data_IF_243463339214
#
_entry.id   IF_243463339214
#
_cell.length_a   1.000
_cell.length_b   1.000
_cell.length_c   1.000
_cell.angle_alpha   90.00
_cell.angle_beta   90.00
_cell.angle_gamma   90.00
#
_symmetry.space_group_name_H-M   'P 1'
#
loop_
_entity.id
_entity.type
_entity.pdbx_description
1 polymer ?
#
# COMPACT_ATOMS: atom_id res chain seq x y z
N UNK A 1 11.59 19.93 1.33
CA UNK A 1 10.75 18.58 0.66
C UNK A 1 11.02 18.50 -0.97
N UNK A 2 10.80 20.08 -1.14
CA UNK A 2 10.75 19.82 -2.78
C UNK A 2 11.67 19.10 -3.47
N UNK A 3 12.83 18.70 -3.49
CA UNK A 3 13.76 17.69 -4.28
C UNK A 3 13.39 16.28 -3.91
N UNK A 4 13.05 16.02 -2.25
CA UNK A 4 12.61 15.14 -1.71
C UNK A 4 11.13 14.04 -2.79
N UNK A 5 10.32 15.30 -2.67
CA UNK A 5 9.19 15.17 -3.04
C UNK A 5 9.25 14.60 -4.41
N UNK A 6 10.31 15.40 -5.71
CA UNK A 6 10.51 15.22 -7.13
C UNK A 6 11.08 13.67 -7.47
N UNK A 7 12.24 13.50 -6.43
CA UNK A 7 12.87 12.26 -6.51
C UNK A 7 11.86 11.41 -6.14
N UNK A 8 11.15 10.90 -5.27
CA UNK A 8 10.40 10.06 -4.58
C UNK A 8 9.49 9.90 -5.87
N UNK A 9 8.68 10.97 -6.08
CA UNK A 9 7.47 10.15 -7.18
C UNK A 9 7.93 10.17 -8.56
N UNK A 10 9.32 10.88 -9.11
CA UNK A 10 9.05 10.74 -10.97
C UNK A 10 10.56 10.39 -11.11
N UNK A 11 11.79 10.55 -10.13
CA UNK A 11 13.65 10.70 -10.16
C UNK A 11 13.95 8.87 -10.02
N UNK A 12 13.80 8.29 -9.03
CA UNK A 12 14.24 7.34 -8.58
C UNK A 12 13.45 5.71 -9.25
N UNK A 13 14.42 4.96 -9.61
CA UNK A 13 14.08 3.88 -10.22
C UNK A 13 13.24 3.08 -9.23
N UNK A 14 11.95 2.37 -9.36
CA UNK A 14 11.76 1.09 -8.87
C UNK A 14 12.62 0.08 -9.26
N UNK A 15 12.66 -0.94 -7.93
CA UNK A 15 13.63 -1.78 -7.85
C UNK A 15 12.72 -3.24 -8.82
N UNK A 16 13.55 -4.17 -9.31
CA UNK A 16 13.04 -4.87 -9.92
C UNK A 16 12.35 -5.74 -9.53
N UNK A 17 12.06 -6.08 -8.09
CA UNK A 17 10.74 -6.77 -6.75
C UNK A 17 9.36 -6.17 -7.66
N UNK A 18 9.26 -4.79 -8.22
CA UNK A 18 8.17 -4.53 -8.24
C UNK A 18 7.35 -5.44 -9.84
N UNK A 19 8.40 -5.14 -10.51
CA UNK A 19 8.19 -6.02 -11.65
C UNK A 19 8.26 -7.29 -11.86
N UNK A 20 9.18 -8.08 -11.31
CA UNK A 20 9.37 -9.43 -10.83
C UNK A 20 7.48 -9.73 -10.11
N UNK A 21 7.04 -8.77 -9.24
CA UNK A 21 5.57 -9.03 -8.64
C UNK A 21 4.62 -9.10 -9.50
N UNK A 22 4.59 -7.82 -10.60
CA UNK A 22 3.66 -7.48 -11.50
C UNK A 22 3.58 -9.10 -12.15
N UNK A 23 4.95 -9.72 -12.67
CA UNK A 23 4.48 -11.20 -13.52
C UNK A 23 4.23 -11.75 -12.47
N UNK A 24 4.28 -12.12 -11.50
CA UNK A 24 3.53 -13.04 -10.74
C UNK A 24 2.04 -12.80 -10.91
N UNK A 25 1.97 -11.81 -10.52
CA UNK A 25 0.16 -11.46 -10.69
C UNK A 25 -0.68 -10.66 -11.44
N UNK A 26 -0.35 -10.80 -12.73
CA UNK A 26 -0.76 -10.10 -13.22
C UNK A 26 -2.31 -10.85 -14.57
N UNK A 27 -1.90 -11.76 -14.19
CA UNK A 27 -3.00 -13.04 -14.65
C UNK A 27 -3.27 -13.78 -13.48
N UNK A 28 -3.63 -13.02 -12.38
CA UNK A 28 -4.29 -13.38 -11.49
C UNK A 28 -5.36 -12.06 -10.86
N UNK A 29 -6.38 -12.82 -10.13
CA UNK A 29 -7.40 -11.63 -9.79
C UNK A 29 -6.63 -10.37 -8.24
N UNK A 30 -5.85 -9.90 -8.70
CA UNK A 30 -5.11 -9.09 -7.07
C UNK A 30 -5.76 -7.76 -7.58
N UNK A 31 -5.47 -7.37 -5.70
CA UNK A 31 -5.21 -5.89 -5.55
C UNK A 31 -3.95 -5.67 -4.78
N UNK A 32 -3.43 -4.23 -4.48
CA UNK A 32 -2.40 -3.81 -4.08
C UNK A 32 -3.13 -2.77 -2.98
N UNK A 33 -2.54 -3.26 -1.81
CA UNK A 33 -2.83 -2.28 -0.41
C UNK A 33 -0.94 -1.97 -0.71
N UNK A 34 -0.34 -0.66 -0.53
CA UNK A 34 0.68 0.33 0.37
C UNK A 34 0.15 0.89 1.20
N UNK A 35 1.54 1.15 2.00
CA UNK A 35 1.83 2.25 2.64
C UNK A 35 2.62 2.99 2.10
N UNK A 36 3.50 2.87 1.02
CA UNK A 36 4.40 3.45 0.66
C UNK A 36 3.17 5.02 -0.34
N UNK A 37 4.29 5.58 -0.13
CA UNK A 37 4.30 7.18 -0.77
C UNK A 37 4.71 7.56 -2.36
N UNK A 38 5.23 6.37 -3.27
CA UNK A 38 5.79 6.57 -4.06
C UNK A 38 5.78 6.69 -5.51
N UNK A 39 4.24 5.89 -5.49
CA UNK A 39 3.65 5.27 -6.52
C UNK A 39 4.66 4.57 -7.00
N UNK A 40 5.80 3.56 -6.62
CA UNK A 40 6.49 2.62 -7.52
C UNK A 40 5.25 1.34 -7.77
N UNK A 41 4.52 0.96 -7.49
CA UNK A 41 3.80 0.35 -8.26
C UNK A 41 2.68 0.99 -9.32
N UNK A 42 2.25 1.97 -9.94
CA UNK A 42 1.90 2.36 -10.74
C UNK A 42 3.47 2.45 -11.65
N UNK A 43 4.19 2.92 -11.29
CA UNK A 43 5.56 3.36 -12.26
C UNK A 43 6.23 1.86 -12.90
N UNK A 44 5.66 0.95 -11.81
CA UNK A 44 6.09 -0.37 -12.82
C UNK A 44 5.39 -1.12 -13.26
N UNK A 45 4.18 -0.36 -13.74
CA UNK A 45 2.49 -1.08 -14.46
C UNK A 45 1.61 -1.57 -13.99
N UNK A 46 1.13 -1.52 -12.43
CA UNK A 46 0.63 -2.19 -12.12
C UNK A 46 -0.72 -0.99 -12.63
N UNK A 47 -2.08 -2.19 -12.89
CA UNK A 47 -3.04 -1.14 -13.05
C UNK A 47 -3.62 0.06 -11.45
N UNK A 48 -3.65 1.34 -11.94
CA UNK A 48 -4.10 2.04 -10.83
C UNK A 48 -4.96 2.15 -10.49
N UNK A 49 -6.31 1.35 -11.10
CA UNK A 49 -7.62 1.18 -10.25
C UNK A 49 -7.74 -0.34 -9.19
N UNK A 50 -6.31 -0.93 -8.95
CA UNK A 50 -6.18 -2.17 -8.46
C UNK A 50 -5.34 -1.71 -7.78
N UNK A 51 -4.95 -0.51 -6.99
CA UNK A 51 -3.57 0.32 -6.13
C UNK A 51 -4.52 1.26 -4.94
N UNK A 52 -4.10 0.66 -3.98
CA UNK A 52 -5.03 1.82 -2.55
C UNK A 52 -3.45 1.87 -1.82
N UNK A 53 -3.44 3.43 -2.00
CA UNK A 53 -2.62 3.96 -0.64
C UNK A 53 -3.31 4.95 0.49
N UNK A 54 -3.83 3.94 1.81
CA UNK A 54 -4.39 4.45 2.14
C UNK A 54 -3.42 6.12 3.30
N UNK A 55 -1.87 6.47 2.93
CA UNK A 55 -0.94 6.54 3.45
C UNK A 55 -0.80 8.16 2.48
N UNK A 56 -1.25 7.91 1.36
CA UNK A 56 -1.57 9.18 0.36
C UNK A 56 -0.22 8.81 -0.46
N UNK A 57 -0.28 10.02 -1.27
CA UNK A 57 0.88 9.64 -2.13
C UNK A 57 1.88 11.22 -2.60
N UNK A 58 2.97 11.03 -2.97
CA UNK A 58 3.58 12.58 -3.07
C UNK A 58 3.19 13.59 -4.86
N UNK A 59 2.04 12.78 -5.42
CA UNK A 59 1.27 13.24 -6.60
C UNK A 59 0.39 14.47 -6.57
N UNK A 60 0.59 14.41 -4.85
CA UNK A 60 -0.11 15.51 -4.86
C UNK A 60 0.05 16.67 -3.49
N UNK A 61 -0.54 18.10 -3.41
CA UNK A 61 -0.28 18.75 -2.28
C UNK A 61 -1.79 18.49 -1.43
N UNK A 62 -1.43 19.21 -0.57
CA UNK A 62 -2.62 19.55 0.31
C UNK A 62 -3.32 20.61 0.67
N UNK A 63 -3.82 20.96 1.65
CA UNK A 63 -3.79 22.10 2.17
C UNK A 63 -3.65 21.58 3.86
N UNK A 64 -2.91 22.47 4.47
CA UNK A 64 -2.49 22.18 5.70
C UNK A 64 -3.68 22.51 6.77
N UNK A 65 -4.58 23.43 6.37
CA UNK A 65 -5.58 23.50 7.45
C UNK A 65 -6.55 23.05 6.23
N UNK A 66 -7.09 21.74 6.43
CA UNK A 66 -8.34 21.17 5.82
C UNK A 66 -9.75 22.18 5.69
N UNK A 67 -9.84 22.97 4.25
CA UNK A 67 -10.71 23.83 4.83
C UNK A 67 -11.96 23.74 3.87
N UNK A 68 -11.41 22.49 3.21
CA UNK A 68 -12.70 21.46 2.55
C UNK A 68 -12.05 20.44 1.94
N UNK A 69 -13.09 19.07 1.99
CA UNK A 69 -12.72 17.77 1.40
C UNK A 69 -11.67 17.31 0.31
N UNK A 70 -11.90 18.58 -0.80
CA UNK A 70 -10.93 18.31 -2.08
C UNK A 70 -9.94 19.48 -2.09
N UNK A 71 -9.47 19.86 -1.17
CA UNK A 71 -8.25 20.56 -0.73
C UNK A 71 -6.56 19.68 -1.41
N UNK A 72 -7.41 19.06 -2.36
CA UNK A 72 -5.80 18.40 -2.92
C UNK A 72 -5.77 18.73 -4.42
N UNK A 73 -4.34 18.87 -4.65
CA UNK A 73 -3.99 18.99 -5.80
C UNK A 73 -2.85 18.66 -6.79
N UNK A 74 -2.46 18.66 -8.04
CA UNK A 74 -1.27 18.31 -8.81
C UNK A 74 -0.24 18.90 -8.44
N UNK A 75 0.71 17.67 -7.54
CA UNK A 75 2.07 18.78 -7.43
C UNK A 75 3.23 18.91 -8.52
N UNK A 76 3.37 18.46 -9.75
CA UNK A 76 4.17 18.63 -10.32
C UNK A 76 4.42 20.14 -10.84
N UNK A 77 3.32 20.71 -11.61
CA UNK A 77 3.16 22.43 -11.76
C UNK A 77 4.54 23.00 -11.04
N UNK A 78 3.86 22.60 -9.72
CA UNK A 78 4.68 23.78 -8.07
C UNK A 78 5.55 23.17 -8.31
N UNK A 79 6.55 21.83 -8.66
CA UNK A 79 7.45 21.18 -8.01
C UNK A 79 8.37 21.65 -9.30
N UNK A 80 7.33 22.03 -10.38
CA UNK A 80 8.72 22.84 -11.51
C UNK A 80 9.10 23.99 -11.80
N UNK A 81 8.36 25.19 -10.87
CA UNK A 81 8.83 26.11 -10.10
C UNK A 81 9.64 26.28 -9.19
N UNK A 82 9.35 24.90 -8.28
CA UNK A 82 10.03 25.16 -6.86
C UNK A 82 11.56 24.22 -6.30
N UNK A 83 11.78 23.31 -7.37
CA UNK A 83 13.04 22.52 -7.34
C UNK A 83 14.44 22.92 -7.79
N UNK A 84 14.23 23.96 -8.86
CA UNK A 84 15.30 24.93 -9.20
C UNK A 84 15.87 26.10 -8.19
N UNK A 85 14.74 26.25 -7.49
CA UNK A 85 15.18 27.53 -6.16
C UNK A 85 15.36 26.56 -5.04
N UNK A 86 15.48 25.51 -4.99
CA UNK A 86 16.25 24.44 -3.78
C UNK A 86 17.46 25.42 -3.73
N UNK A 87 18.31 26.26 -2.61
CA UNK A 87 19.49 26.15 -2.42
C UNK A 87 19.93 24.75 -1.88
N UNK A 88 21.36 24.41 -2.30
CA UNK A 88 21.63 22.81 -2.31
C UNK A 88 22.08 22.94 -0.94
N UNK A 89 22.86 24.10 -0.13
CA UNK A 89 23.40 23.71 0.56
C UNK A 89 22.58 23.69 1.82
N UNK A 90 21.35 24.58 2.14
CA UNK A 90 20.34 24.36 2.94
C UNK A 90 19.37 23.51 2.34
N UNK A 91 19.09 22.96 1.51
CA UNK A 91 17.94 22.54 1.04
C UNK A 91 16.63 23.25 1.11
N UNK A 92 16.97 25.27 1.09
CA UNK A 92 15.65 25.50 1.47
C UNK A 92 15.25 26.47 0.12
N UNK A 93 13.87 26.51 -0.17
CA UNK A 93 13.50 27.76 -1.04
C UNK A 93 13.15 28.65 -0.13
N UNK A 94 12.97 30.04 -1.30
CA UNK A 94 13.11 31.22 -0.78
C UNK A 94 11.26 31.10 -0.21
N UNK A 95 11.72 32.52 1.14
CA UNK A 95 10.13 32.14 1.79
C UNK A 95 9.01 32.97 0.85
N UNK A 96 8.75 33.60 -0.11
CA UNK A 96 7.72 34.02 -1.10
C UNK A 96 8.01 33.05 -2.31
N UNK A 97 8.47 31.93 -2.35
CA UNK A 97 7.89 30.67 -2.75
C UNK A 97 7.62 29.49 -2.43
N UNK A 98 6.83 29.95 -1.20
CA UNK A 98 6.03 28.61 -0.31
C UNK A 98 4.72 28.53 -1.28
N UNK A 99 3.99 27.85 -2.02
CA UNK A 99 3.27 27.63 -1.76
C UNK A 99 2.11 27.72 -1.39
N UNK A 100 1.09 28.15 -1.49
CA UNK A 100 -0.38 28.59 -1.03
C UNK A 100 -1.59 27.18 -1.56
N UNK A 101 -2.12 27.37 -0.91
CA UNK A 101 -3.38 27.06 -0.72
C UNK A 101 -4.76 27.51 -2.28
N UNK A 102 -4.79 27.17 -2.74
CA UNK A 102 -5.62 28.20 -3.86
C UNK A 102 -7.09 28.67 -3.33
N UNK A 103 -7.44 27.62 -2.23
CA UNK A 103 -8.74 28.21 -1.60
C UNK A 103 -9.00 29.20 -1.06
N UNK A 104 -7.37 28.69 0.20
CA UNK A 104 -7.57 29.74 1.89
C UNK A 104 -6.12 30.43 1.61
N UNK A 105 -5.62 30.39 0.92
CA UNK A 105 -3.89 30.94 1.33
C UNK A 105 -3.12 30.37 2.24
N UNK A 106 -3.66 29.27 2.78
CA UNK A 106 -2.81 29.00 4.12
C UNK A 106 -1.74 27.90 3.17
N UNK A 107 -0.77 27.54 4.24
CA UNK A 107 0.58 26.45 3.86
C UNK A 107 -0.25 25.08 2.83
N UNK A 108 0.20 24.91 1.93
CA UNK A 108 0.24 23.02 1.43
C UNK A 108 1.23 22.41 1.60
N UNK A 109 1.26 21.01 1.89
CA UNK A 109 2.56 20.10 1.91
C UNK A 109 1.84 18.69 1.24
N UNK A 110 2.41 17.83 1.26
CA UNK A 110 2.33 16.45 0.15
C UNK A 110 1.24 15.90 0.50
N UNK A 111 0.47 15.34 0.03
CA UNK A 111 -0.93 14.77 0.71
C UNK A 111 -0.47 12.94 1.06
N UNK A 112 0.13 12.88 1.89
CA UNK A 112 0.64 12.11 2.69
C UNK A 112 0.45 12.45 3.97
N UNK A 113 -0.16 10.92 4.85
CA UNK A 113 -0.13 11.00 6.15
C UNK A 113 0.79 11.83 7.45
N UNK A 114 0.18 12.72 8.03
CA UNK A 114 0.63 13.15 8.80
C UNK A 114 -0.14 13.91 10.28
N UNK A 115 -1.02 13.80 10.25
CA UNK A 115 -2.18 13.88 11.32
C UNK A 115 -3.78 14.24 11.11
N UNK A 116 -4.21 14.75 11.72
CA UNK A 116 -5.60 15.07 11.25
C UNK A 116 -6.36 16.15 10.34
N UNK A 117 -4.83 16.57 9.76
CA UNK A 117 -5.04 17.69 8.44
C UNK A 117 -4.82 16.58 7.37
N UNK A 118 -4.50 15.44 6.96
CA UNK A 118 -4.55 14.79 6.06
C UNK A 118 -5.70 14.73 5.39
N UNK A 119 -6.27 15.13 4.17
CA UNK A 119 -7.00 14.77 2.95
C UNK A 119 -6.82 13.53 2.71
N UNK A 120 -7.78 12.50 2.75
CA UNK A 120 -8.15 11.24 2.38
C UNK A 120 -8.89 11.18 0.90
N UNK A 121 -10.14 12.10 0.88
CA UNK A 121 -11.21 12.28 -0.33
C UNK A 121 -10.98 12.02 -1.36
N UNK A 122 -9.50 11.98 -1.97
CA UNK A 122 -8.68 11.66 -3.40
C UNK A 122 -8.72 9.86 -3.80
N UNK A 123 -8.44 8.95 -2.44
CA UNK A 123 -8.86 8.02 -2.57
C UNK A 123 -9.40 6.97 -2.04
N UNK A 124 -10.86 8.18 -1.94
CA UNK A 124 -12.05 6.79 -1.57
C UNK A 124 -12.46 5.85 -3.08
N UNK A 125 -12.08 6.52 -3.74
CA UNK A 125 -12.86 5.57 -5.10
C UNK A 125 -11.94 3.97 -4.92
N UNK A 126 -10.67 4.42 -4.44
CA UNK A 126 -9.44 2.99 -4.56
C UNK A 126 -9.92 2.13 -2.81
N UNK A 127 -10.00 2.80 -2.12
CA UNK A 127 -10.86 2.29 -0.58
C UNK A 127 -11.71 1.86 -1.24
N UNK A 128 -12.94 2.36 -1.63
CA UNK A 128 -13.99 1.00 -2.17
C UNK A 128 -13.66 0.72 -2.99
N UNK A 129 -13.01 0.30 -3.77
CA UNK A 129 -12.64 -0.65 -4.99
C UNK A 129 -11.69 -2.00 -4.10
N UNK A 130 -11.00 -1.44 -3.31
CA UNK A 130 -10.31 -2.69 -2.35
C UNK A 130 -11.00 -3.28 -1.05
N UNK A 131 -11.95 -2.55 -0.70
CA UNK A 131 -13.22 -3.25 0.06
C UNK A 131 -14.43 -4.07 -0.76
N UNK A 132 -14.60 -3.59 -2.05
CA UNK A 132 -15.67 -4.69 -3.04
C UNK A 132 -14.74 -6.12 -3.62
N UNK A 133 -13.78 -5.61 -3.79
CA UNK A 133 -12.72 -6.62 -3.77
C UNK A 133 -12.74 -7.66 -3.14
N UNK A 134 -12.02 -7.53 -1.80
CA UNK A 134 -12.01 -8.46 -0.61
C UNK A 134 -13.42 -9.01 -0.46
N UNK A 135 -14.41 -8.19 -0.25
CA UNK A 135 -15.79 -9.11 -0.17
C UNK A 135 -15.99 -9.71 -1.23
N UNK A 136 -16.02 -9.72 -2.28
CA UNK A 136 -16.45 -10.43 -2.96
C UNK A 136 -15.29 -11.37 -3.30
N UNK A 137 -13.81 -11.34 -3.19
CA UNK A 137 -12.95 -12.99 -2.54
C UNK A 137 -13.16 -13.19 -1.84
N UNK A 138 -14.18 -12.71 -0.50
CA UNK A 138 -14.50 -14.13 0.40
C UNK A 138 -15.77 -14.55 -0.01
N UNK A 139 -16.91 -14.08 -0.44
CA UNK A 139 -17.91 -14.19 -0.74
C UNK A 139 -17.90 -15.85 -2.12
N UNK A 140 -16.65 -15.60 -2.68
CA UNK A 140 -16.46 -16.14 -4.10
C UNK A 140 -15.62 -17.84 -3.33
N UNK A 141 -15.17 -17.73 -2.13
CA UNK A 141 -14.13 -18.98 -1.35
C UNK A 141 -13.52 -19.12 -2.07
N UNK A 142 -12.87 -18.50 -3.41
CA UNK A 142 -11.62 -18.41 -3.76
C UNK A 142 -10.67 -18.84 -2.43
N UNK A 143 -9.35 -19.67 -2.94
CA UNK A 143 -8.40 -19.37 -2.44
C UNK A 143 -7.62 -17.58 -2.07
N UNK A 144 -7.53 -17.42 -1.02
CA UNK A 144 -6.91 -16.05 -0.68
C UNK A 144 -5.40 -16.35 -0.26
N UNK A 145 -4.31 -15.79 -1.11
CA UNK A 145 -2.99 -15.89 -0.22
C UNK A 145 -2.79 -13.79 -0.58
N UNK A 146 -2.36 -13.90 0.55
CA UNK A 146 -1.56 -12.26 1.00
C UNK A 146 -0.35 -12.67 1.39
N UNK A 147 0.35 -11.74 -0.15
CA UNK A 147 1.98 -11.61 -0.24
C UNK A 147 2.48 -10.31 0.31
N UNK A 148 3.20 -10.19 1.92
CA UNK A 148 3.32 -9.35 2.29
C UNK A 148 5.19 -9.21 2.37
N UNK A 149 5.47 -7.55 1.76
CA UNK A 149 7.09 -7.63 1.41
C UNK A 149 7.06 -6.01 2.41
N UNK A 150 8.17 -6.42 3.17
CA UNK A 150 9.00 -5.38 3.71
C UNK A 150 8.14 -4.75 4.51
N UNK A 151 6.73 -5.01 5.02
CA UNK A 151 6.12 -4.23 6.03
C UNK A 151 6.99 -4.29 7.71
N UNK A 152 7.65 -3.82 8.27
CA UNK A 152 8.03 -3.70 9.43
C UNK A 152 6.43 -2.95 10.38
N UNK A 153 6.97 -2.58 11.87
CA UNK A 153 6.25 -2.16 12.44
C UNK A 153 6.35 -0.45 12.76
N UNK A 154 6.17 0.45 11.66
CA UNK A 154 6.10 1.98 11.39
C UNK A 154 4.91 2.11 11.42
N UNK A 155 4.19 1.35 10.49
CA UNK A 155 2.59 1.45 10.00
C UNK A 155 1.92 -0.12 10.16
N UNK A 156 1.90 -0.48 11.43
CA UNK A 156 1.76 -1.99 11.22
C UNK A 156 -0.16 -1.99 11.18
N UNK A 157 -0.59 -0.94 11.64
CA UNK A 157 -2.29 -0.64 11.44
C UNK A 157 -2.87 -0.89 9.75
N UNK A 158 -2.28 -0.31 9.14
CA UNK A 158 -2.16 0.27 7.51
C UNK A 158 -1.81 -1.41 7.17
N UNK A 159 -1.12 -2.24 7.07
CA UNK A 159 -1.06 -3.36 6.24
C UNK A 159 -0.65 -4.77 6.98
N UNK A 160 0.43 -4.62 8.12
CA UNK A 160 0.37 -6.20 8.79
C UNK A 160 -0.97 -6.34 9.04
N UNK A 161 -1.31 -5.57 10.71
CA UNK A 161 -2.72 -6.22 11.60
C UNK A 161 -3.93 -6.68 10.38
N UNK A 162 -4.35 -5.64 9.49
CA UNK A 162 -5.42 -5.81 8.53
C UNK A 162 -5.41 -6.84 7.85
N UNK A 163 -4.11 -7.22 7.41
CA UNK A 163 -3.84 -8.83 6.78
C UNK A 163 -3.91 -9.76 7.49
N UNK A 164 -3.30 -9.44 8.29
CA UNK A 164 -3.37 -10.87 9.46
C UNK A 164 -4.89 -10.89 9.42
N UNK A 165 -5.71 -10.08 9.65
CA UNK A 165 -6.61 -10.49 10.47
C UNK A 165 -7.86 -10.84 9.11
N UNK A 166 -7.53 -10.64 7.63
CA UNK A 166 -8.40 -10.65 6.68
C UNK A 166 -7.70 -12.14 6.32
N UNK A 167 -6.45 -12.71 6.83
CA UNK A 167 -6.41 -13.89 6.11
C UNK A 167 -6.88 -14.93 7.63
N UNK A 168 -7.39 -14.65 8.80
CA UNK A 168 -8.04 -14.99 9.62
C UNK A 168 -9.42 -15.65 8.95
N UNK A 169 -9.89 -14.20 8.58
CA UNK A 169 -11.45 -14.09 7.93
C UNK A 169 -11.73 -15.20 6.69
N UNK A 170 -10.95 -15.39 5.98
CA UNK A 170 -10.91 -16.11 4.98
C UNK A 170 -10.37 -17.21 5.00
N UNK A 171 -9.70 -17.53 6.05
CA UNK A 171 -9.05 -18.84 6.26
C UNK A 171 -7.72 -19.23 5.00
N UNK A 172 -6.88 -18.08 4.72
CA UNK A 172 -6.05 -17.84 3.83
C UNK A 172 -4.81 -18.45 3.97
N UNK A 173 -3.49 -17.65 3.08
CA UNK A 173 -2.20 -17.70 3.93
C UNK A 173 -1.38 -16.94 3.54
N UNK A 174 -0.72 -16.54 4.54
CA UNK A 174 0.02 -15.16 4.57
C UNK A 174 1.47 -15.84 3.97
N UNK A 175 2.41 -15.16 2.88
CA UNK A 175 3.64 -15.01 2.49
C UNK A 175 3.97 -13.54 3.04
N UNK A 176 5.36 -13.73 4.37
CA UNK A 176 6.08 -12.34 4.75
C UNK A 176 7.34 -12.53 4.47
N UNK A 177 7.51 -11.32 3.32
CA UNK A 177 9.23 -11.16 2.86
C UNK A 177 9.57 -10.30 3.63
N UNK A 178 10.46 -10.74 4.99
CA UNK A 178 10.84 -9.13 5.26
C UNK A 178 12.27 -9.69 5.95
N UNK A 179 13.59 -9.18 6.02
CA UNK A 179 14.50 -9.53 6.26
C UNK A 179 15.16 -9.41 8.10
N UNK A 180 14.20 -8.76 8.48
CA UNK A 180 14.24 -8.01 10.14
C UNK A 180 13.14 -8.09 10.72
N UNK A 181 11.81 -8.36 9.72
CA UNK A 181 10.39 -8.19 10.72
C UNK A 181 9.74 -9.30 10.07
N UNK A 182 10.26 -10.09 9.61
CA UNK A 182 9.57 -11.46 8.87
C UNK A 182 8.89 -12.38 9.97
N UNK A 183 8.36 -12.35 11.24
CA UNK A 183 7.51 -12.81 12.17
C UNK A 183 6.29 -13.20 11.59
N UNK A 184 5.63 -14.29 12.18
CA UNK A 184 4.17 -14.24 11.53
C UNK A 184 3.34 -14.77 12.57
N UNK A 185 2.12 -14.80 12.86
CA UNK A 185 1.12 -15.01 13.92
C UNK A 185 1.05 -16.36 14.04
N UNK A 186 0.97 -17.41 15.43
CA UNK A 186 1.49 -18.57 15.05
C UNK A 186 -0.24 -19.17 14.66
N UNK A 187 -1.26 -18.63 14.73
CA UNK A 187 -2.46 -18.92 15.07
C UNK A 187 -2.68 -19.00 13.02
N UNK A 188 -1.88 -18.30 12.02
CA UNK A 188 -1.89 -18.24 10.64
C UNK A 188 -1.23 -19.60 9.71
N UNK A 189 -1.66 -19.35 8.68
CA UNK A 189 -1.52 -20.21 7.63
C UNK A 189 -0.39 -19.54 6.86
N UNK A 190 1.25 -19.47 7.16
CA UNK A 190 1.84 -18.66 7.25
C UNK A 190 3.22 -19.34 6.62
N UNK A 191 4.11 -18.51 5.72
CA UNK A 191 5.41 -18.33 5.00
C UNK A 191 6.11 -17.59 5.83
N UNK A 192 7.25 -17.76 6.48
CA UNK A 192 8.17 -16.30 6.40
C UNK A 192 9.35 -16.75 5.83
N UNK A 193 9.44 -16.01 4.90
CA UNK A 193 10.96 -15.31 3.96
C UNK A 193 11.62 -14.29 4.41
N UNK A 194 12.66 -14.65 5.53
CA UNK A 194 13.33 -13.90 5.94
C UNK A 194 14.89 -12.92 4.78
N UNK A 195 14.51 -12.71 4.03
CA UNK A 195 15.34 -11.91 2.77
C UNK A 195 14.54 -10.77 2.19
N UNK A 196 15.03 -10.18 1.18
CA UNK A 196 14.55 -9.04 0.73
C UNK A 196 13.36 -9.62 -0.69
N UNK A 197 13.11 -8.60 -1.53
CA UNK A 197 12.10 -8.41 -2.96
C UNK A 197 13.05 -9.44 -4.02
N UNK A 198 14.06 -10.00 -3.55
CA UNK A 198 14.96 -11.17 -4.35
C UNK A 198 14.23 -12.46 -4.35
N UNK A 199 13.22 -12.47 -2.87
CA UNK A 199 12.96 -13.83 -2.95
C UNK A 199 12.05 -14.17 -4.01
N UNK A 200 11.22 -13.18 -4.43
CA UNK A 200 10.36 -13.47 -5.49
C UNK A 200 10.63 -13.97 -6.65
N UNK A 201 11.87 -13.88 -6.67
CA UNK A 201 12.80 -14.27 -8.24
C UNK A 201 12.41 -15.97 -8.19
N UNK A 202 12.74 -16.53 -6.86
CA UNK A 202 12.63 -17.77 -6.89
C UNK A 202 11.49 -18.29 -6.93
N UNK A 203 10.65 -17.74 -6.74
CA UNK A 203 8.97 -18.01 -6.67
C UNK A 203 8.40 -17.56 -8.23
N UNK A 204 8.81 -17.17 -8.86
CA UNK A 204 9.11 -17.07 -10.79
C UNK A 204 9.20 -18.37 -11.19
N UNK A 205 10.28 -18.79 -10.92
CA UNK A 205 11.04 -19.51 -11.36
C UNK A 205 10.78 -21.06 -11.02
N UNK A 206 10.14 -21.44 -10.24
CA UNK A 206 9.42 -22.38 -10.00
C UNK A 206 8.17 -22.66 -10.69
N UNK A 207 8.52 -23.29 -11.93
CA UNK A 207 7.67 -23.73 -12.55
C UNK A 207 6.25 -24.61 -12.18
N UNK A 208 5.14 -25.13 -12.70
CA UNK A 208 4.43 -25.87 -12.19
C UNK A 208 4.81 -27.58 -11.98
N UNK A 209 5.65 -27.65 -13.50
CA UNK A 209 6.47 -29.35 -13.72
C UNK A 209 6.73 -29.45 -12.68
N UNK A 210 7.86 -29.05 -11.50
CA UNK A 210 8.43 -29.59 -10.64
C UNK A 210 8.11 -30.10 -9.30
N UNK A 211 6.98 -30.54 -9.29
CA UNK A 211 6.09 -30.85 -8.10
C UNK A 211 5.19 -32.21 -8.64
N UNK A 212 5.51 -33.60 -8.08
CA UNK A 212 5.06 -34.57 -7.70
C UNK A 212 4.92 -34.95 -6.52
N UNK A 213 3.99 -35.08 -5.56
CA UNK A 213 3.29 -34.72 -4.69
C UNK A 213 3.72 -35.93 -3.18
N UNK A 214 4.60 -35.80 -2.20
CA UNK A 214 3.61 -36.07 -0.70
C UNK A 214 4.01 -35.37 0.32
N UNK A 215 3.57 -34.23 1.11
CA UNK A 215 3.76 -33.90 2.14
C UNK A 215 1.61 -34.13 2.86
N UNK A 216 1.66 -35.08 3.60
CA UNK A 216 0.30 -35.43 4.22
C UNK A 216 -0.50 -34.50 5.30
N UNK A 217 -1.07 -33.40 5.09
CA UNK A 217 -1.94 -32.50 5.76
C UNK A 217 -2.38 -33.86 6.44
N UNK A 218 -2.54 -33.02 7.95
CA UNK A 218 -3.98 -33.76 9.10
C UNK A 218 -4.21 -32.77 8.87
N UNK A 219 -5.50 -32.89 8.97
CA UNK A 219 -6.97 -32.48 9.41
C UNK A 219 -7.07 -32.53 10.21
N UNK A 220 -7.88 -31.40 11.43
CA UNK A 220 -8.71 -30.73 11.81
C UNK A 220 -9.95 -30.23 12.05
N UNK A 221 -10.65 -31.02 12.07
CA UNK A 221 -12.29 -30.83 11.58
C UNK A 221 -12.72 -29.96 13.13
N UNK A 222 -13.38 -29.35 12.54
CA UNK A 222 -14.78 -28.39 13.03
C UNK A 222 -14.99 -27.76 14.32
N UNK A 223 -15.49 -26.38 14.30
CA UNK A 223 -16.18 -25.79 15.23
C UNK A 223 -17.16 -24.64 14.33
N UNK A 224 -18.88 -24.87 14.67
CA UNK A 224 -19.87 -24.16 14.13
C UNK A 224 -20.42 -22.60 13.99
N UNK A 225 -20.78 -21.88 13.52
CA UNK A 225 -22.03 -20.84 14.11
C UNK A 225 -21.40 -19.89 14.46
N UNK A 226 -21.39 -18.31 14.39
CA UNK A 226 -22.85 -17.60 13.43
C UNK A 226 -22.49 -16.35 13.40
N UNK A 227 -23.04 -16.12 12.60
CA UNK A 227 -23.77 -14.02 12.71
C UNK A 227 -22.13 -13.02 12.01
N UNK A 228 -21.94 -12.56 11.05
CA UNK A 228 -21.14 -11.62 10.40
C UNK A 228 -21.54 -10.89 9.52
N UNK A 229 -22.45 -9.67 9.84
CA UNK A 229 -22.25 -8.73 9.18
C UNK A 229 -21.22 -7.50 9.97
N UNK A 230 -20.96 -7.25 8.21
CA UNK A 230 -19.62 -6.01 7.84
C UNK A 230 -18.19 -6.13 8.45
N UNK A 231 -17.74 -7.20 8.66
CA UNK A 231 -15.89 -6.89 9.12
C UNK A 231 -15.03 -6.02 7.82
N UNK A 232 -15.69 -6.05 6.42
CA UNK A 232 -14.77 -5.47 5.51
C UNK A 232 -14.68 -4.27 6.07
N UNK A 233 -15.43 -3.46 6.85
CA UNK A 233 -15.11 -2.06 7.04
C UNK A 233 -14.22 -1.42 7.44
N UNK A 234 -13.72 -2.31 8.76
CA UNK A 234 -12.70 -2.41 10.04
C UNK A 234 -11.81 -1.91 9.52
N UNK A 235 -11.07 -2.48 8.32
CA UNK A 235 -9.95 -2.82 7.38
C UNK A 235 -9.56 -1.50 6.98
N UNK A 236 -10.10 -0.50 6.63
CA UNK A 236 -9.92 0.50 5.45
C UNK A 236 -10.67 1.62 5.97
N UNK A 237 -11.85 1.76 7.18
CA UNK A 237 -12.67 2.88 7.71
C UNK A 237 -11.86 3.74 8.76
N UNK A 238 -11.48 5.06 8.05
CA UNK A 238 -11.24 6.15 9.09
C UNK A 238 -10.26 5.84 10.14
N UNK A 239 -8.99 5.73 9.89
CA UNK A 239 -8.45 5.82 11.05
C UNK A 239 -8.31 7.09 11.43
N UNK A 240 -9.23 7.67 12.61
CA UNK A 240 -9.36 8.50 13.41
C UNK A 240 -8.31 8.59 14.72
N UNK A 241 -7.46 9.01 14.32
CA UNK A 241 -6.51 9.39 15.51
C UNK A 241 -6.50 11.04 15.52
#
# INVERSE_FOLDING_TARGET
HAKHMDNMRWKFTPNEGYSTLLELVKEKDYFVLTSNVDACFERAGFDTDRIYTPQGEWTYFQCTRPCRPDAVFESRPLLDKLVPLVDEETGMIPQDAIPKCPYCSSNVFGNVRGGSWYLHNHYERQNDAIRQWMKDAKISGKNVVVVEIGAGFNTPTVTRFPMESWVRETNGTLIRINPSDGEVPEDLRAISIKEGWQALTDMVSASPEDHHPSIAMEQMQNGDTTDETEHVAMYFGHFDW
#
